data_IF_404037634697
#
_entry.id   IF_404037634697
#
_cell.length_a   1.000
_cell.length_b   1.000
_cell.length_c   1.000
_cell.angle_alpha   90.00
_cell.angle_beta   90.00
_cell.angle_gamma   90.00
#
_symmetry.space_group_name_H-M   'P 1'
#
loop_
_entity.id
_entity.type
_entity.pdbx_description
1 polymer ?
#
# COMPACT_ATOMS: atom_id res chain seq x y z
N UNK A 1 10.04 -18.97 -10.16
CA UNK A 1 9.61 -17.21 -10.03
C UNK A 1 9.59 -17.84 -8.65
N UNK A 2 10.75 -16.80 -8.13
CA UNK A 2 10.77 -16.45 -6.54
C UNK A 2 9.62 -15.31 -6.14
N UNK A 3 8.78 -15.31 -5.85
CA UNK A 3 7.82 -14.19 -4.91
C UNK A 3 8.14 -13.78 -3.31
N UNK A 4 8.45 -12.55 -3.46
CA UNK A 4 8.54 -12.34 -2.19
C UNK A 4 7.86 -13.24 -0.36
N UNK A 5 8.06 -12.47 0.48
CA UNK A 5 7.23 -12.95 1.97
C UNK A 5 6.87 -11.72 2.49
N UNK A 6 5.97 -11.51 3.03
CA UNK A 6 5.87 -10.08 4.31
C UNK A 6 6.46 -10.56 4.95
N UNK A 7 7.20 -9.33 5.63
CA UNK A 7 7.88 -9.26 7.23
C UNK A 7 6.64 -8.23 8.05
N UNK A 8 6.00 -7.73 7.84
CA UNK A 8 4.72 -6.96 8.15
C UNK A 8 5.22 -5.86 8.16
N UNK A 9 4.02 -4.69 7.59
CA UNK A 9 4.01 -3.54 8.06
C UNK A 9 2.83 -3.07 8.25
N UNK A 10 2.22 -2.29 9.54
CA UNK A 10 1.14 -1.76 9.22
C UNK A 10 0.61 -0.63 8.02
N UNK A 11 -0.38 -0.46 7.91
CA UNK A 11 -1.22 0.81 6.57
C UNK A 11 -0.74 1.85 6.50
N UNK A 12 0.08 2.29 5.88
CA UNK A 12 0.22 3.60 5.06
C UNK A 12 -0.53 3.98 4.36
N UNK A 13 -1.53 5.11 4.26
CA UNK A 13 -2.55 5.62 3.79
C UNK A 13 -2.37 6.14 2.16
N UNK A 14 -2.36 5.00 0.68
CA UNK A 14 -1.95 5.35 -0.39
C UNK A 14 -0.80 4.49 -1.14
N UNK A 15 -0.86 3.35 -1.48
CA UNK A 15 0.24 3.22 -2.46
C UNK A 15 0.41 3.05 -4.10
N UNK A 16 0.83 3.19 -4.49
CA UNK A 16 1.09 3.01 -6.07
C UNK A 16 0.93 1.68 -6.96
N UNK A 17 -0.01 1.00 -7.25
CA UNK A 17 -0.01 0.28 -8.62
C UNK A 17 0.14 0.81 -9.68
N UNK A 18 1.53 0.79 -10.22
CA UNK A 18 1.92 0.99 -12.08
C UNK A 18 1.88 -0.29 -12.39
N UNK A 19 0.73 -0.33 -13.18
CA UNK A 19 0.02 -1.11 -13.96
C UNK A 19 1.71 -1.94 -14.80
N UNK A 20 1.54 -3.41 -14.24
CA UNK A 20 3.29 -3.93 -14.88
C UNK A 20 1.98 -4.46 -16.21
N UNK A 21 2.63 -4.65 -17.54
CA UNK A 21 2.07 -4.97 -18.67
C UNK A 21 1.82 -6.49 -18.83
N UNK A 22 0.34 -6.75 -18.09
CA UNK A 22 -0.07 -7.83 -18.48
C UNK A 22 -1.64 -7.61 -19.43
N UNK A 23 -1.98 -7.69 -20.44
CA UNK A 23 -3.14 -7.98 -21.06
C UNK A 23 -4.03 -8.27 -20.40
N UNK A 24 -5.42 -7.26 -19.86
CA UNK A 24 -6.62 -7.76 -19.36
C UNK A 24 -7.55 -7.53 -20.45
N UNK A 25 -7.95 -8.28 -20.83
CA UNK A 25 -9.48 -8.51 -21.95
C UNK A 25 -10.35 -8.83 -20.61
N UNK A 26 -11.15 -8.13 -20.67
CA UNK A 26 -12.45 -8.43 -19.97
C UNK A 26 -13.77 -8.17 -20.81
N UNK A 27 -14.76 -8.64 -20.91
CA UNK A 27 -15.87 -8.36 -21.75
C UNK A 27 -16.68 -7.24 -21.20
N UNK A 28 -17.96 -7.08 -22.27
CA UNK A 28 -19.35 -6.45 -22.30
C UNK A 28 -19.77 -6.07 -20.40
N UNK A 29 -19.60 -4.90 -19.81
CA UNK A 29 -20.48 -4.67 -18.77
C UNK A 29 -19.72 -2.89 -18.76
N UNK A 30 -20.38 -2.25 -19.67
CA UNK A 30 -19.45 -0.93 -19.96
C UNK A 30 -19.42 -0.18 -18.61
N UNK A 31 -18.17 -0.37 -18.12
CA UNK A 31 -16.83 0.26 -17.51
C UNK A 31 -16.39 1.55 -18.24
N UNK A 32 -16.08 2.83 -17.50
CA UNK A 32 -15.24 3.98 -17.93
C UNK A 32 -13.47 3.05 -18.35
N UNK A 33 -13.94 2.73 -19.64
CA UNK A 33 -12.75 2.15 -20.42
C UNK A 33 -11.31 3.23 -20.58
N UNK A 34 -10.69 3.63 -19.32
CA UNK A 34 -9.86 4.37 -19.49
C UNK A 34 -8.61 3.25 -20.12
N UNK A 35 -7.86 3.21 -21.21
CA UNK A 35 -7.01 2.59 -21.33
C UNK A 35 -5.76 3.50 -21.72
N UNK A 36 -4.49 2.33 -21.67
CA UNK A 36 -3.34 3.22 -22.04
C UNK A 36 -3.27 4.45 -23.04
N UNK A 37 -3.68 4.09 -23.62
CA UNK A 37 -3.87 4.97 -24.98
C UNK A 37 -4.61 6.51 -24.62
N UNK A 38 -5.45 6.49 -23.46
CA UNK A 38 -5.99 7.74 -22.59
C UNK A 38 -5.37 8.04 -21.88
N UNK A 39 -4.18 7.25 -21.28
CA UNK A 39 -3.16 7.41 -20.17
C UNK A 39 -1.91 7.31 -20.52
N UNK A 40 -1.47 8.87 -22.01
CA UNK A 40 -0.10 8.12 -22.56
C UNK A 40 1.08 8.74 -21.64
N UNK A 41 0.98 9.28 -20.44
CA UNK A 41 2.11 9.50 -19.73
C UNK A 41 2.43 9.09 -18.02
N UNK A 42 3.85 8.14 -17.96
CA UNK A 42 4.03 7.46 -16.73
C UNK A 42 5.43 8.48 -16.76
N UNK A 43 5.50 9.06 -15.36
CA UNK A 43 6.56 10.30 -14.96
C UNK A 43 6.93 10.09 -13.48
N UNK A 44 8.17 10.24 -13.17
CA UNK A 44 9.02 10.04 -12.14
C UNK A 44 8.32 10.98 -10.92
N UNK A 45 7.42 11.06 -9.64
CA UNK A 45 7.10 10.94 -8.56
C UNK A 45 8.08 12.83 -8.38
N UNK A 46 9.16 13.09 -8.66
CA UNK A 46 9.73 14.53 -8.70
C UNK A 46 9.63 15.72 -9.86
N UNK A 47 9.32 15.16 -11.01
CA UNK A 47 8.52 16.12 -12.10
C UNK A 47 7.09 16.24 -11.97
N UNK A 48 6.20 15.91 -10.88
CA UNK A 48 4.92 15.85 -10.94
C UNK A 48 4.56 17.91 -10.58
N UNK A 49 5.13 17.77 -9.75
CA UNK A 49 5.05 19.48 -9.11
C UNK A 49 5.15 20.46 -10.52
N UNK A 50 6.61 20.14 -11.17
CA UNK A 50 6.92 20.62 -12.21
C UNK A 50 5.78 20.68 -13.52
N UNK A 51 4.96 19.49 -14.16
CA UNK A 51 4.60 19.42 -14.83
C UNK A 51 3.27 19.67 -14.55
N UNK A 52 2.65 19.84 -13.45
CA UNK A 52 1.36 20.53 -12.95
C UNK A 52 1.61 22.18 -13.37
N UNK A 53 2.50 22.42 -12.73
CA UNK A 53 3.02 23.90 -12.69
C UNK A 53 2.80 24.32 -14.22
N UNK A 54 3.64 23.08 -14.90
CA UNK A 54 4.12 23.73 -16.41
C UNK A 54 2.58 23.48 -17.29
N UNK A 55 1.89 23.37 -16.69
CA UNK A 55 -0.12 22.68 -17.23
C UNK A 55 0.38 21.58 -18.32
N UNK A 56 1.55 20.77 -18.68
CA UNK A 56 1.62 19.43 -19.60
C UNK A 56 0.86 18.84 -19.01
N UNK A 57 0.61 18.50 -17.70
CA UNK A 57 -0.59 17.44 -16.76
C UNK A 57 -1.25 18.12 -16.30
N UNK A 58 -2.96 17.59 -16.59
CA UNK A 58 -3.70 18.36 -16.02
C UNK A 58 -4.08 17.56 -14.64
N UNK A 59 -3.91 15.85 -14.62
CA UNK A 59 -4.36 15.03 -13.76
C UNK A 59 -3.48 14.31 -13.00
N UNK A 60 -3.07 14.11 -12.11
CA UNK A 60 -2.22 12.97 -11.35
C UNK A 60 -2.54 12.11 -11.07
N UNK A 61 -2.27 10.61 -10.95
CA UNK A 61 -2.94 9.60 -10.46
C UNK A 61 -1.66 8.71 -9.67
N UNK A 62 -1.77 8.62 -8.26
CA UNK A 62 -0.60 8.10 -7.30
C UNK A 62 -1.14 8.11 -5.92
N UNK A 63 -0.18 7.12 -5.55
CA UNK A 63 -0.04 7.54 -4.23
C UNK A 63 0.81 8.38 -3.09
N UNK A 64 -0.52 8.55 -2.39
CA UNK A 64 -0.27 10.25 -1.27
C UNK A 64 -0.50 9.69 0.10
N UNK A 65 0.05 9.97 1.18
CA UNK A 65 -0.27 10.11 2.31
C UNK A 65 -0.51 11.51 2.72
N UNK A 66 -1.53 11.89 4.06
CA UNK A 66 -1.28 13.09 4.29
C UNK A 66 0.39 14.25 4.96
N UNK A 67 1.67 12.91 4.72
CA UNK A 67 2.70 13.70 5.04
C UNK A 67 3.33 13.87 3.83
N UNK A 68 2.76 13.58 2.71
CA UNK A 68 3.60 13.60 1.41
C UNK A 68 4.50 15.05 0.94
N UNK A 69 5.55 14.97 1.29
CA UNK A 69 6.31 16.64 1.35
C UNK A 69 6.12 16.84 -0.18
N UNK A 70 6.04 16.11 -1.12
CA UNK A 70 6.02 16.87 -2.96
C UNK A 70 4.71 17.48 -3.46
N UNK A 71 3.37 17.07 -2.66
CA UNK A 71 2.31 17.15 -2.36
C UNK A 71 1.90 18.52 -1.74
N UNK A 72 2.49 18.45 -0.47
CA UNK A 72 2.25 19.83 0.21
C UNK A 72 2.76 20.49 -0.58
N UNK A 73 4.16 20.56 -0.92
CA UNK A 73 4.92 21.92 -1.94
C UNK A 73 3.58 22.08 -3.25
N UNK A 74 3.06 21.08 -3.70
CA UNK A 74 2.36 21.12 -4.70
C UNK A 74 1.11 22.16 -4.36
N UNK A 75 0.37 21.83 -3.21
CA UNK A 75 -0.75 22.37 -3.03
C UNK A 75 -0.62 24.02 -2.36
N UNK A 76 1.30 24.18 -2.43
CA UNK A 76 1.28 25.44 -1.53
C UNK A 76 1.80 26.31 -2.69
N UNK A 77 2.12 25.63 -3.82
CA UNK A 77 2.46 26.51 -5.17
C UNK A 77 1.23 26.83 -6.24
N UNK A 78 0.24 25.55 -6.42
CA UNK A 78 -0.32 25.79 -7.36
C UNK A 78 -1.77 25.42 -7.19
N UNK A 79 -2.65 26.01 -7.44
CA UNK A 79 -4.29 25.73 -6.85
C UNK A 79 -4.30 24.43 -7.41
N UNK A 80 -5.16 23.37 -6.60
CA UNK A 80 -5.16 22.09 -6.80
C UNK A 80 -6.34 21.26 -5.99
N UNK A 81 -7.28 20.44 -6.51
CA UNK A 81 -8.12 20.11 -5.87
C UNK A 81 -8.15 18.50 -5.87
N UNK A 82 -8.32 17.61 -5.10
CA UNK A 82 -8.22 16.26 -4.64
C UNK A 82 -9.76 15.73 -5.50
N UNK A 83 -9.28 14.93 -6.30
CA UNK A 83 -11.02 14.51 -6.91
C UNK A 83 -11.34 13.40 -6.06
N UNK A 84 -12.50 13.46 -5.48
CA UNK A 84 -13.35 12.30 -4.68
C UNK A 84 -13.14 11.13 -5.91
N UNK A 85 -13.01 10.17 -4.93
CA UNK A 85 -13.95 8.68 -5.44
C UNK A 85 -14.87 7.89 -5.17
N UNK A 86 -15.86 7.95 -5.69
CA UNK A 86 -17.32 7.36 -5.34
C UNK A 86 -17.51 6.65 -4.73
N UNK A 87 -18.20 5.94 -3.46
CA UNK A 87 -18.41 4.85 -2.94
C UNK A 87 -18.65 3.37 -3.67
N UNK A 88 -19.65 3.55 -4.39
CA UNK A 88 -20.01 2.37 -5.56
C UNK A 88 -18.90 2.01 -6.33
N UNK A 89 -17.93 3.11 -6.44
CA UNK A 89 -16.67 2.61 -7.59
C UNK A 89 -15.64 1.92 -6.57
N UNK A 90 -16.06 2.83 -5.63
CA UNK A 90 -14.91 1.78 -4.49
C UNK A 90 -15.32 0.67 -4.18
N UNK A 91 -16.52 -0.02 -4.33
CA UNK A 91 -16.98 -1.21 -3.92
C UNK A 91 -16.66 -1.92 -4.73
N UNK A 92 -16.54 -1.62 -5.98
CA UNK A 92 -16.29 -2.44 -7.51
C UNK A 92 -15.11 -2.78 -7.50
N UNK A 93 -14.12 -1.76 -6.73
CA UNK A 93 -12.91 -1.83 -6.42
C UNK A 93 -12.62 -3.08 -5.65
N UNK A 94 -13.19 -2.59 -4.80
CA UNK A 94 -12.89 -4.34 -3.68
C UNK A 94 -13.12 -5.03 -3.75
N UNK A 95 -14.80 -5.41 -4.33
CA UNK A 95 -15.07 -6.57 -5.11
C UNK A 95 -14.07 -7.23 -6.06
N UNK A 96 -13.43 -6.21 -7.10
CA UNK A 96 -12.25 -7.22 -7.77
C UNK A 96 -11.30 -7.17 -7.13
N UNK A 97 -10.77 -6.90 -6.26
CA UNK A 97 -9.46 -6.93 -5.68
C UNK A 97 -9.63 -6.52 -3.84
N UNK A 98 -9.10 -7.63 -2.74
CA UNK A 98 -9.97 -6.85 -1.90
C UNK A 98 -8.16 -6.72 -0.74
N UNK A 99 -7.12 -5.87 -1.62
CA UNK A 99 -6.62 -5.35 -0.94
C UNK A 99 -6.79 -4.34 -1.17
N UNK A 100 -7.82 -3.58 -1.76
CA UNK A 100 -8.42 -2.16 -1.74
C UNK A 100 -9.21 -2.27 -0.29
N UNK A 101 -9.09 -1.07 0.26
CA UNK A 101 -10.17 -0.69 1.38
C UNK A 101 -10.40 1.01 1.42
N UNK A 102 -11.54 1.44 1.81
CA UNK A 102 -12.10 2.50 2.10
C UNK A 102 -11.52 3.51 3.07
N UNK A 103 -10.49 4.20 2.79
CA UNK A 103 -10.17 5.52 3.23
C UNK A 103 -10.79 6.94 3.08
N UNK A 104 -10.46 7.59 3.94
CA UNK A 104 -10.98 9.48 4.01
C UNK A 104 -9.45 10.17 4.61
N UNK A 105 -9.22 10.96 3.61
CA UNK A 105 -8.46 12.17 3.39
C UNK A 105 -8.98 13.13 4.24
N UNK A 106 -8.66 13.40 5.94
CA UNK A 106 -9.45 14.53 6.78
C UNK A 106 -9.43 15.96 5.82
N UNK A 107 -10.21 16.70 6.30
CA UNK A 107 -10.41 18.22 5.93
C UNK A 107 -9.14 18.52 6.58
N UNK A 108 -8.33 19.83 6.18
CA UNK A 108 -6.96 20.54 7.01
C UNK A 108 -6.12 19.86 6.35
N UNK A 109 -5.66 18.60 5.43
CA UNK A 109 -4.69 18.00 5.09
C UNK A 109 -3.98 18.08 4.45
N UNK A 110 -4.59 19.27 3.33
CA UNK A 110 -3.57 19.93 2.70
C UNK A 110 -4.20 21.59 2.59
N UNK A 111 -3.23 22.37 1.90
CA UNK A 111 -3.87 24.11 1.82
C UNK A 111 -5.20 24.07 0.60
N UNK A 112 -6.19 24.62 1.68
CA UNK A 112 -7.71 24.60 0.14
C UNK A 112 -7.98 23.20 0.09
N UNK A 113 -8.06 22.65 1.32
CA UNK A 113 -8.98 21.47 1.21
C UNK A 113 -9.82 21.51 2.53
N UNK A 114 -10.84 21.94 2.24
CA UNK A 114 -11.58 21.83 3.53
C UNK A 114 -12.70 21.18 3.93
N UNK A 115 -12.89 20.34 2.74
CA UNK A 115 -13.45 19.21 3.25
C UNK A 115 -12.85 17.51 3.35
N UNK A 116 -13.54 16.51 3.84
CA UNK A 116 -12.86 15.27 4.01
C UNK A 116 -12.74 14.66 2.32
N UNK A 117 -12.38 13.78 1.77
CA UNK A 117 -12.12 13.30 0.68
C UNK A 117 -12.05 12.04 0.38
N UNK A 118 -13.04 11.22 0.52
CA UNK A 118 -12.90 9.60 0.38
C UNK A 118 -12.66 9.26 -0.76
N UNK A 119 -11.28 8.24 -0.32
CA UNK A 119 -10.36 7.38 -1.51
C UNK A 119 -10.61 5.97 -1.16
N UNK A 120 -9.63 5.26 -2.06
CA UNK A 120 -9.26 4.03 -1.93
C UNK A 120 -7.82 4.09 -1.53
N UNK A 121 -7.94 3.13 -0.18
CA UNK A 121 -6.31 2.54 0.23
C UNK A 121 -5.84 1.46 0.01
N UNK A 122 -4.79 0.71 0.41
CA UNK A 122 -3.88 -0.18 0.23
C UNK A 122 -2.56 0.12 0.98
N UNK A 123 -2.46 -1.25 1.49
CA UNK A 123 -1.87 -1.63 2.72
C UNK A 123 0.01 -1.37 2.33
N UNK A 124 0.62 -1.54 2.98
CA UNK A 124 2.05 -1.65 2.64
C UNK A 124 2.63 -2.44 3.63
N UNK A 125 3.59 -3.26 2.76
CA UNK A 125 4.17 -4.39 3.34
C UNK A 125 5.48 -4.54 2.86
N UNK A 126 6.13 -4.62 4.06
CA UNK A 126 8.14 -4.79 3.46
C UNK A 126 7.85 -6.79 2.72
N UNK A 127 8.55 -6.75 2.43
CA UNK A 127 8.69 -8.34 1.91
C UNK A 127 10.80 -8.63 1.49
N UNK A 128 10.80 -9.87 1.66
CA UNK A 128 12.09 -10.69 1.20
C UNK A 128 11.93 -11.38 0.75
N UNK A 129 13.19 -12.06 0.65
CA UNK A 129 12.85 -13.63 -0.77
C UNK A 129 12.25 -14.60 0.20
N UNK A 130 12.36 -15.44 0.14
CA UNK A 130 11.83 -16.64 0.54
C UNK A 130 12.69 -18.01 1.12
N UNK A 131 13.75 -17.48 0.64
CA UNK A 131 15.20 -18.46 0.40
C UNK A 131 15.97 -18.04 1.29
N UNK A 132 15.50 -16.88 2.10
CA UNK A 132 16.37 -16.36 3.19
C UNK A 132 16.57 -16.62 4.82
N UNK A 133 17.63 -17.18 5.19
CA UNK A 133 17.69 -17.93 6.43
C UNK A 133 16.62 -17.15 7.57
N UNK A 134 16.01 -18.05 8.04
CA UNK A 134 14.55 -18.12 9.56
C UNK A 134 15.54 -17.42 10.24
N UNK A 135 16.75 -17.59 10.42
CA UNK A 135 17.76 -16.30 11.74
C UNK A 135 17.91 -14.96 11.31
N UNK A 136 18.11 -15.15 9.95
CA UNK A 136 18.42 -13.84 9.40
C UNK A 136 17.07 -12.82 9.64
N UNK A 137 16.07 -13.43 9.07
CA UNK A 137 14.48 -12.46 8.55
C UNK A 137 14.35 -12.50 10.59
N UNK A 138 14.77 -13.20 11.49
CA UNK A 138 14.38 -12.87 12.57
C UNK A 138 15.23 -11.88 13.24
N UNK A 139 16.62 -12.06 12.94
CA UNK A 139 17.09 -10.53 13.25
C UNK A 139 16.80 -9.20 12.85
N UNK A 140 16.26 -9.52 11.93
CA UNK A 140 15.84 -8.25 11.42
C UNK A 140 14.58 -7.70 11.62
N UNK A 141 13.64 -8.87 12.06
CA UNK A 141 12.39 -7.90 12.85
C UNK A 141 12.91 -7.62 13.93
N UNK A 142 13.78 -8.24 14.78
CA UNK A 142 14.26 -7.88 16.10
C UNK A 142 14.65 -6.43 16.18
N UNK A 143 15.73 -6.22 15.25
CA UNK A 143 16.20 -4.87 14.58
C UNK A 143 15.12 -3.61 14.28
N UNK A 144 14.05 -3.81 13.75
CA UNK A 144 12.87 -3.05 13.48
C UNK A 144 12.01 -2.86 14.61
N UNK A 145 11.12 -3.77 15.17
CA UNK A 145 10.45 -3.92 15.83
C UNK A 145 10.65 -3.88 17.37
N UNK A 146 11.41 -4.17 17.60
CA UNK A 146 12.41 -3.55 19.46
C UNK A 146 12.91 -2.00 19.67
N UNK A 147 12.88 -1.87 18.38
CA UNK A 147 13.32 -0.27 18.20
C UNK A 147 12.46 0.35 17.66
N UNK A 148 11.03 0.25 17.36
CA UNK A 148 10.36 0.76 16.28
C UNK A 148 9.77 1.94 17.44
N UNK A 149 9.62 2.02 18.32
CA UNK A 149 8.80 3.34 19.26
C UNK A 149 10.04 4.21 19.33
N UNK A 150 11.09 3.91 19.95
CA UNK A 150 12.07 4.84 20.22
C UNK A 150 12.67 5.31 19.15
N UNK A 151 13.37 4.77 17.99
CA UNK A 151 14.17 4.61 16.54
C UNK A 151 13.27 5.36 15.60
N UNK A 152 12.36 4.37 15.03
CA UNK A 152 11.73 4.27 13.44
C UNK A 152 10.78 5.11 13.38
N UNK A 153 10.16 5.24 14.48
CA UNK A 153 8.68 6.16 14.89
C UNK A 153 8.95 7.63 14.91
N UNK A 154 9.62 7.94 15.21
CA UNK A 154 10.26 9.77 15.25
C UNK A 154 10.69 10.10 13.48
N UNK A 155 11.19 9.35 12.85
CA UNK A 155 11.88 9.63 11.69
C UNK A 155 10.74 9.30 10.41
N UNK A 156 9.21 9.07 10.59
CA UNK A 156 8.26 9.44 9.71
C UNK A 156 6.73 9.58 10.32
N UNK A 157 5.97 10.89 10.36
CA UNK A 157 5.15 11.51 10.80
C UNK A 157 3.72 10.32 10.76
N UNK A 158 3.73 9.39 9.83
CA UNK A 158 2.68 8.32 9.61
C UNK A 158 3.04 7.19 10.74
N UNK A 159 4.07 7.18 10.71
CA UNK A 159 4.42 6.08 11.86
C UNK A 159 3.72 6.06 13.13
N UNK A 160 2.82 7.20 13.78
CA UNK A 160 1.88 7.83 14.91
C UNK A 160 0.73 6.89 14.19
N UNK A 161 0.34 5.92 13.30
CA UNK A 161 -0.82 5.30 13.14
C UNK A 161 0.11 3.59 12.97
N UNK A 162 1.04 3.96 13.00
CA UNK A 162 1.38 2.23 13.22
C UNK A 162 1.37 1.30 14.40
N UNK A 163 0.25 0.44 14.56
CA UNK A 163 0.13 -0.18 15.53
C UNK A 163 0.92 -1.75 15.23
N UNK A 164 1.70 -2.10 15.71
CA UNK A 164 2.68 -3.31 16.07
C UNK A 164 1.65 -4.59 15.63
N UNK A 165 1.74 -5.30 15.09
CA UNK A 165 1.16 -6.85 14.79
C UNK A 165 -0.30 -6.13 14.15
N UNK A 166 -1.12 -5.31 13.79
CA UNK A 166 -1.91 -4.46 13.12
C UNK A 166 -2.63 -5.39 11.81
N UNK A 167 -1.11 -5.59 11.07
CA UNK A 167 -1.77 -6.32 9.60
C UNK A 167 -1.19 -8.02 9.70
N UNK A 168 -1.05 -8.50 10.85
CA UNK A 168 -0.63 -10.03 10.83
C UNK A 168 -1.69 -10.90 10.24
N UNK A 169 -3.21 -10.45 10.56
CA UNK A 169 -4.60 -10.66 9.99
C UNK A 169 -4.53 -10.64 8.48
N UNK A 170 -4.10 -9.52 8.13
CA UNK A 170 -4.71 -8.48 6.74
C UNK A 170 -3.61 -8.99 5.92
N UNK A 171 -2.51 -9.44 6.04
CA UNK A 171 -1.38 -9.72 5.17
C UNK A 171 -1.87 -10.66 4.14
N UNK A 172 -1.56 -10.03 3.22
CA UNK A 172 -1.98 -10.83 0.97
C UNK A 172 -1.34 -11.39 1.06
N UNK A 173 0.39 -11.95 1.26
CA UNK A 173 1.10 -12.58 1.37
C UNK A 173 1.67 -13.58 2.61
N UNK A 174 2.20 -15.05 2.58
CA UNK A 174 2.57 -15.78 3.50
C UNK A 174 3.95 -14.93 4.45
N UNK A 175 3.72 -14.96 5.29
CA UNK A 175 5.31 -14.41 6.09
C UNK A 175 6.33 -15.21 6.07
N UNK A 176 7.26 -14.94 6.49
CA UNK A 176 8.51 -15.78 6.32
C UNK A 176 8.64 -16.59 7.64
N UNK A 177 9.15 -17.52 7.56
CA UNK A 177 9.52 -18.61 8.80
C UNK A 177 9.97 -17.81 10.24
N UNK A 178 11.17 -16.82 9.92
CA UNK A 178 11.84 -16.03 10.85
C UNK A 178 11.30 -14.88 11.61
N UNK A 179 10.16 -14.28 10.51
CA UNK A 179 8.89 -13.13 10.82
C UNK A 179 8.02 -13.88 11.74
N UNK A 180 7.34 -15.32 11.47
CA UNK A 180 6.49 -15.94 12.27
C UNK A 180 7.31 -16.09 13.75
N UNK A 181 8.64 -16.91 13.92
CA UNK A 181 9.15 -16.80 15.04
C UNK A 181 8.94 -15.53 15.86
N UNK A 182 9.48 -14.05 15.21
CA UNK A 182 9.49 -13.07 16.14
C UNK A 182 8.35 -12.93 16.71
N UNK A 183 7.05 -12.82 15.79
CA UNK A 183 5.47 -12.52 16.04
C UNK A 183 5.21 -13.26 17.19
N UNK A 184 5.34 -14.61 17.01
CA UNK A 184 5.05 -15.89 18.28
C UNK A 184 5.45 -15.51 19.39
N UNK A 185 7.20 -14.58 19.55
CA UNK A 185 7.86 -14.53 20.80
C UNK A 185 7.24 -13.17 21.19
N UNK A 186 6.59 -11.97 20.70
CA UNK A 186 5.96 -11.18 20.86
C UNK A 186 4.15 -11.27 21.22
N UNK A 187 3.82 -12.61 21.29
CA UNK A 187 3.16 -12.39 21.52
C UNK A 187 1.34 -12.36 20.45
N UNK A 188 1.92 -12.00 19.45
CA UNK A 188 1.39 -11.40 18.36
C UNK A 188 0.63 -12.42 17.31
N UNK A 189 0.94 -13.65 17.24
CA UNK A 189 0.75 -14.53 16.87
C UNK A 189 -0.11 -15.69 17.30
N UNK A 190 -1.73 -15.66 17.03
CA UNK A 190 -2.80 -16.83 17.10
C UNK A 190 -2.57 -17.70 16.05
N UNK A 191 -3.91 -18.51 16.42
CA UNK A 191 -4.38 -19.49 15.60
C UNK A 191 -4.91 -18.60 14.67
N UNK A 192 -5.77 -17.47 13.88
CA UNK A 192 -6.28 -16.71 13.42
C UNK A 192 -5.13 -16.37 12.14
N UNK A 193 -4.16 -16.04 12.60
CA UNK A 193 -2.75 -15.49 11.50
C UNK A 193 -2.20 -17.07 11.22
N UNK A 194 -2.04 -17.87 12.25
CA UNK A 194 -1.65 -19.50 11.76
C UNK A 194 -2.55 -19.66 10.67
N UNK A 195 -3.91 -19.56 11.02
CA UNK A 195 -5.07 -20.51 9.52
C UNK A 195 -4.29 -19.22 8.44
N UNK A 196 -4.72 -17.97 8.23
CA UNK A 196 -4.49 -17.15 7.61
C UNK A 196 -3.10 -17.57 6.43
N UNK A 197 -1.82 -17.56 7.56
CA UNK A 197 -0.77 -18.06 6.79
C UNK A 197 -0.62 -19.55 5.92
N UNK A 198 -1.43 -20.04 6.81
CA UNK A 198 -1.89 -21.49 6.03
C UNK A 198 -2.66 -21.33 4.63
N UNK A 199 -3.36 -20.25 4.60
CA UNK A 199 -4.35 -20.39 3.39
C UNK A 199 -3.42 -19.46 2.50
N UNK A 200 -2.82 -18.58 2.69
CA UNK A 200 -2.03 -17.90 1.88
C UNK A 200 -1.00 -19.25 1.45
N UNK A 201 -0.42 -19.66 2.13
CA UNK A 201 0.30 -20.90 0.95
C UNK A 201 -0.50 -21.21 0.27
N UNK A 202 -1.30 -22.17 0.40
CA UNK A 202 -1.93 -22.86 -0.28
C UNK A 202 -2.19 -22.42 -1.68
N UNK A 203 -2.85 -20.93 -1.71
CA UNK A 203 -3.31 -19.69 -2.58
C UNK A 203 -1.70 -19.77 -3.58
N UNK A 204 -0.72 -19.84 -2.54
CA UNK A 204 1.03 -19.47 -3.41
C UNK A 204 0.91 -20.69 -4.26
N UNK A 205 1.14 -21.79 -3.64
CA UNK A 205 1.80 -23.24 -3.87
C UNK A 205 0.35 -23.06 -5.50
N UNK A 206 -0.45 -23.23 -5.73
CA UNK A 206 -1.60 -23.49 -6.81
C UNK A 206 -1.17 -22.03 -7.58
N UNK A 207 -0.68 -21.22 -7.62
CA UNK A 207 -0.06 -20.40 -8.49
C UNK A 207 1.17 -20.54 -9.09
N UNK A 208 1.73 -22.01 -8.41
CA UNK A 208 2.55 -22.77 -8.87
C UNK A 208 4.31 -21.75 -8.35
N UNK A 209 3.94 -21.25 -7.46
CA UNK A 209 5.13 -20.76 -6.31
C UNK A 209 5.65 -21.40 -5.46
N UNK A 210 6.92 -21.41 -5.01
CA UNK A 210 7.35 -21.79 -4.15
C UNK A 210 7.56 -21.26 -2.34
N UNK A 211 7.10 -21.30 -1.63
CA UNK A 211 6.83 -20.63 -0.12
C UNK A 211 8.62 -21.72 0.36
#
# INVERSE_FOLDING_TARGET
>A
MHLGHTLGFAGLRGIQVCPQRKHLSVGNSKPLFITFTDLPQCGHWTSIVHRLAEKTTDVVIAPYTEATSYVIELFQRIDSRWIPLDDDKMDIMIERNPVWYKATLPAGSYKGQDVDVPMAGINILAVSRADLPESFIYEVMKAIWDHFDDELSPMHPNFKYFEKGSLIHRSTLPFHPGAIKYWKEAGLWDDAAQKRQDELIKELNALGAKY
#
